data_IF_135244268573
#
_entry.id   IF_135244268573
#
_cell.length_a   1.000
_cell.length_b   1.000
_cell.length_c   1.000
_cell.angle_alpha   90.00
_cell.angle_beta   90.00
_cell.angle_gamma   90.00
#
_symmetry.space_group_name_H-M   'P 1'
#
loop_
_entity.id
_entity.type
_entity.pdbx_description
1 polymer ?
#
# COMPACT_ATOMS: atom_id res chain seq x y z
N UNK A 1 -6.06 26.70 -14.01
CA UNK A 1 -6.17 25.21 -13.32
C UNK A 1 -7.85 25.34 -13.00
N UNK A 2 -8.14 24.09 -13.76
CA UNK A 2 -9.61 23.59 -13.35
C UNK A 2 -9.50 22.59 -12.15
N UNK A 3 -10.33 23.21 -10.63
CA UNK A 3 -10.38 22.77 -9.33
C UNK A 3 -11.58 21.54 -10.26
N UNK A 4 -10.70 20.18 -10.87
CA UNK A 4 -11.79 18.97 -11.08
C UNK A 4 -12.17 18.31 -10.07
N UNK A 5 -12.95 17.46 -10.37
CA UNK A 5 -13.38 17.08 -8.80
C UNK A 5 -12.29 15.67 -8.58
N UNK A 6 -11.80 15.38 -7.37
CA UNK A 6 -11.00 14.33 -7.21
C UNK A 6 -11.81 12.90 -7.67
N UNK A 7 -11.49 12.02 -8.76
CA UNK A 7 -12.05 10.83 -9.22
C UNK A 7 -11.86 9.94 -8.40
N UNK A 8 -13.32 9.43 -8.17
CA UNK A 8 -14.26 8.84 -7.23
C UNK A 8 -13.20 7.78 -6.55
N UNK A 9 -12.19 7.05 -7.63
CA UNK A 9 -11.23 5.90 -7.05
C UNK A 9 -9.64 6.43 -6.67
N UNK A 10 -9.27 7.64 -6.53
CA UNK A 10 -8.68 8.27 -6.33
C UNK A 10 -8.88 8.88 -4.84
N UNK A 11 -10.06 9.50 -4.53
CA UNK A 11 -10.86 9.79 -3.42
C UNK A 11 -10.73 8.69 -2.23
N UNK A 12 -11.26 7.45 -3.00
CA UNK A 12 -11.68 6.47 -2.27
C UNK A 12 -10.08 5.51 -1.60
N UNK A 13 -9.01 5.47 -2.73
CA UNK A 13 -7.87 4.99 -2.12
C UNK A 13 -7.27 5.85 -1.04
N UNK A 14 -7.50 7.28 -1.27
CA UNK A 14 -6.84 8.42 -0.03
C UNK A 14 -7.89 7.87 1.22
N UNK A 15 -8.82 7.75 1.12
CA UNK A 15 -9.64 6.85 1.85
C UNK A 15 -9.85 6.14 2.74
N UNK A 16 -9.40 4.77 1.99
CA UNK A 16 -9.05 3.38 2.37
C UNK A 16 -7.51 3.09 3.00
N UNK A 17 -6.72 4.57 2.74
CA UNK A 17 -5.70 4.53 3.73
C UNK A 17 -5.54 5.06 4.57
N UNK A 18 -5.93 6.41 4.72
CA UNK A 18 -6.50 7.53 6.22
C UNK A 18 -6.72 6.33 7.22
N UNK A 19 -6.11 6.40 8.48
CA UNK A 19 -6.33 6.02 9.42
C UNK A 19 -7.77 5.74 10.30
N UNK A 20 -8.74 6.86 9.82
CA UNK A 20 -9.77 6.68 10.65
C UNK A 20 -10.90 5.85 9.82
N UNK A 21 -11.02 5.21 8.85
CA UNK A 21 -11.91 4.19 8.23
C UNK A 21 -11.40 3.28 7.18
N UNK A 22 -10.64 2.68 7.67
CA UNK A 22 -9.92 1.05 7.35
C UNK A 22 -10.64 -0.38 7.51
N UNK A 23 -11.72 -0.32 6.31
CA UNK A 23 -11.95 -1.82 5.98
C UNK A 23 -11.06 -2.46 5.01
N UNK A 24 -10.08 -3.80 6.14
CA UNK A 24 -8.89 -4.37 5.19
C UNK A 24 -9.44 -4.56 3.93
N UNK A 25 -10.38 -5.09 3.88
CA UNK A 25 -10.81 -6.22 2.72
C UNK A 25 -11.19 -5.78 1.29
N UNK A 26 -10.71 -4.53 1.24
CA UNK A 26 -10.58 -4.11 -0.21
C UNK A 26 -9.68 -3.03 -0.65
N UNK A 27 -8.52 -3.15 0.20
CA UNK A 27 -7.24 -1.94 -0.14
C UNK A 27 -6.57 -2.40 -1.58
N UNK A 28 -6.30 -3.95 -1.77
CA UNK A 28 -5.73 -3.98 -3.16
C UNK A 28 -6.67 -3.93 -4.59
N UNK A 29 -7.50 -4.35 -4.67
CA UNK A 29 -8.62 -4.72 -5.45
C UNK A 29 -9.11 -3.10 -5.41
N UNK A 30 -9.02 -2.08 -4.68
CA UNK A 30 -8.94 -0.52 -5.13
C UNK A 30 -7.89 0.22 -5.76
N UNK A 31 -6.87 -0.36 -5.03
CA UNK A 31 -5.17 0.18 -5.71
C UNK A 31 -5.38 -0.32 -7.21
N UNK A 32 -5.76 -1.57 -7.55
CA UNK A 32 -6.06 -2.14 -8.66
C UNK A 32 -6.90 -1.13 -9.41
N UNK A 33 -8.02 -0.89 -9.14
CA UNK A 33 -8.95 0.11 -10.06
C UNK A 33 -8.17 1.10 -10.71
N UNK A 34 -7.60 2.11 -8.97
CA UNK A 34 -6.46 3.55 -9.60
C UNK A 34 -5.53 3.20 -10.87
N UNK A 35 -5.29 1.89 -10.47
CA UNK A 35 -4.60 1.40 -11.50
C UNK A 35 -5.08 1.30 -13.33
N UNK A 36 -5.66 0.29 -12.86
CA UNK A 36 -6.75 0.54 -14.43
C UNK A 36 -7.10 1.99 -14.98
N UNK A 37 -7.39 2.90 -14.05
CA UNK A 37 -7.69 4.11 -14.77
C UNK A 37 -6.26 4.88 -14.89
N UNK A 38 -5.36 4.33 -14.90
CA UNK A 38 -4.05 5.05 -14.91
C UNK A 38 -3.82 6.20 -14.05
N UNK A 39 -4.08 6.38 -12.80
CA UNK A 39 -4.30 7.60 -12.34
C UNK A 39 -3.19 7.22 -10.62
N UNK A 40 -1.48 6.20 -11.32
CA UNK A 40 -0.74 6.03 -10.42
C UNK A 40 0.27 7.70 -10.18
N UNK A 41 0.14 8.45 -11.37
CA UNK A 41 0.91 9.98 -11.08
C UNK A 41 0.27 10.46 -9.84
N UNK A 42 -0.96 10.36 -9.85
CA UNK A 42 -1.95 11.36 -9.06
C UNK A 42 -1.42 11.31 -7.84
N UNK A 43 -1.36 13.11 -7.11
CA UNK A 43 -0.55 13.07 -6.16
C UNK A 43 -1.20 12.66 -4.87
N UNK A 44 -2.23 12.80 -5.02
CA UNK A 44 -3.34 11.99 -3.74
C UNK A 44 -3.27 10.11 -4.20
N UNK A 45 -3.03 9.74 -5.09
CA UNK A 45 -2.67 8.37 -4.98
C UNK A 45 -1.06 8.04 -4.52
N UNK A 46 -0.04 9.02 -5.19
CA UNK A 46 1.40 8.51 -4.36
C UNK A 46 1.18 8.74 -2.73
N UNK A 47 0.76 9.85 -2.13
CA UNK A 47 0.29 10.24 -0.83
C UNK A 47 -0.03 9.14 -0.12
N UNK A 48 -1.70 8.20 -0.67
CA UNK A 48 -1.79 7.06 -0.43
C UNK A 48 -1.35 5.72 -0.96
N UNK A 49 -0.29 5.45 -1.11
CA UNK A 49 0.52 4.64 -2.11
C UNK A 49 1.50 4.62 -0.56
N UNK A 50 2.00 5.97 -0.32
CA UNK A 50 3.09 5.97 0.77
C UNK A 50 2.77 5.82 2.62
N UNK A 51 1.53 6.40 2.94
CA UNK A 51 0.74 5.99 4.15
C UNK A 51 0.51 4.21 3.87
N UNK A 52 0.16 3.82 2.97
CA UNK A 52 0.32 2.21 2.55
C UNK A 52 1.23 1.36 3.24
N UNK A 53 2.22 2.02 2.98
CA UNK A 53 3.92 1.90 3.19
C UNK A 53 3.94 1.52 5.04
N UNK A 54 3.69 2.97 4.98
CA UNK A 54 4.22 3.20 5.98
C UNK A 54 3.22 2.76 7.89
N UNK A 55 1.77 2.35 7.30
CA UNK A 55 1.00 2.27 8.14
C UNK A 55 0.51 0.23 7.89
N UNK A 56 1.78 0.06 7.00
CA UNK A 56 1.12 -1.64 6.99
C UNK A 56 0.88 -2.55 7.91
N UNK A 57 1.65 -2.83 9.29
CA UNK A 57 1.55 -3.87 10.39
C UNK A 57 0.08 -3.12 10.79
N UNK A 58 -0.02 -1.77 10.70
CA UNK A 58 -1.59 -1.44 11.32
C UNK A 58 -2.80 -2.13 10.63
N UNK A 59 -2.27 -2.39 9.33
CA UNK A 59 -3.32 -2.74 8.49
C UNK A 59 -3.51 -4.07 8.86
N UNK A 60 -2.47 -4.81 9.07
CA UNK A 60 -2.25 -5.78 8.76
C UNK A 60 -3.36 -7.00 10.15
N UNK A 61 -2.94 -5.74 11.18
CA UNK A 61 -3.59 -6.33 12.57
C UNK A 61 -5.37 -5.85 12.61
N UNK A 62 -5.27 -5.21 11.82
CA UNK A 62 -6.76 -5.00 11.85
C UNK A 62 -6.97 -5.33 10.40
N UNK A 63 -6.92 -6.27 9.64
CA UNK A 63 -7.05 -7.32 8.46
C UNK A 63 -7.65 -8.31 9.28
N UNK A 64 -7.41 -8.76 10.54
CA UNK A 64 -7.13 -9.96 11.47
C UNK A 64 -8.17 -9.64 12.17
N UNK A 65 -8.33 -8.40 12.71
CA UNK A 65 -9.53 -7.95 13.88
C UNK A 65 -11.03 -8.21 12.87
N UNK A 66 -11.21 -7.68 11.84
CA UNK A 66 -12.32 -7.57 10.75
C UNK A 66 -12.38 -9.63 10.03
N UNK A 67 -11.53 -10.10 9.80
CA UNK A 67 -11.51 -11.42 9.59
C UNK A 67 -11.69 -11.03 7.90
N UNK A 68 -10.69 -10.25 7.59
CA UNK A 68 -10.63 -9.69 5.78
C UNK A 68 -9.29 -10.45 5.43
N UNK A 69 -9.27 -10.78 4.13
CA UNK A 69 -8.14 -11.40 3.67
C UNK A 69 -6.69 -9.85 3.49
N UNK A 70 -5.45 -10.49 4.26
CA UNK A 70 -4.23 -9.30 3.78
C UNK A 70 -3.14 -10.34 3.40
N UNK A 71 -2.88 -10.46 2.25
CA UNK A 71 -2.63 -11.42 1.84
C UNK A 71 -1.91 -11.47 0.71
N UNK A 72 -0.12 -11.86 0.22
CA UNK A 72 0.29 -11.86 -0.93
C UNK A 72 -0.67 -12.61 -1.75
N UNK A 73 -1.13 -11.99 -3.01
CA UNK A 73 -1.07 -13.12 -3.86
C UNK A 73 -0.30 -13.15 -5.15
N UNK A 74 0.12 -14.28 -4.99
CA UNK A 74 1.44 -15.18 -6.03
C UNK A 74 1.15 -15.19 -7.36
N UNK A 75 0.19 -15.04 -7.90
CA UNK A 75 -0.72 -14.87 -9.31
C UNK A 75 -0.32 -13.93 -9.63
N UNK A 76 -0.08 -12.74 -9.20
CA UNK A 76 0.01 -11.16 -9.70
C UNK A 76 1.63 -10.71 -9.86
N UNK A 77 1.82 -10.19 -10.68
CA UNK A 77 3.11 -9.72 -10.75
C UNK A 77 4.01 -8.57 -10.33
N UNK A 78 4.66 -8.76 -9.55
CA UNK A 78 6.17 -7.81 -8.73
C UNK A 78 5.77 -6.41 -9.45
N UNK A 79 5.02 -5.83 -10.50
CA UNK A 79 5.05 -4.98 -10.92
C UNK A 79 3.95 -4.45 -10.06
N UNK A 80 2.85 -4.97 -9.71
CA UNK A 80 1.63 -4.93 -8.58
C UNK A 80 2.10 -4.69 -7.60
N UNK A 81 2.81 -4.03 -6.69
CA UNK A 81 3.17 -4.55 -5.49
C UNK A 81 2.46 -4.05 -4.36
N UNK A 82 1.02 -3.88 -4.54
CA UNK A 82 -0.52 -3.94 -3.57
C UNK A 82 -1.01 -5.18 -3.64
N UNK A 83 -0.45 -5.72 -4.26
CA UNK A 83 -1.02 -7.12 -4.38
C UNK A 83 -0.19 -8.68 -3.40
N UNK A 84 1.17 -7.79 -3.16
CA UNK A 84 2.16 -8.11 -2.00
C UNK A 84 2.61 -7.38 -0.38
N UNK A 85 1.67 -7.13 0.40
CA UNK A 85 1.70 -6.91 1.13
C UNK A 85 3.08 -7.48 2.24
N UNK A 86 2.49 -8.49 2.54
CA UNK A 86 3.42 -9.18 3.26
C UNK A 86 5.08 -9.22 2.81
N UNK A 87 5.70 -9.49 1.50
CA UNK A 87 6.64 -9.65 1.33
C UNK A 87 6.76 -8.26 1.52
N UNK A 88 6.06 -7.07 0.82
CA UNK A 88 6.93 -5.71 1.54
C UNK A 88 7.04 -5.07 3.57
N UNK A 89 6.04 -6.01 3.86
CA UNK A 89 6.17 -5.88 5.24
C UNK A 89 7.61 -7.29 5.74
N UNK A 90 7.85 -7.65 5.07
CA UNK A 90 8.94 -8.65 5.72
C UNK A 90 10.29 -8.08 5.08
N UNK A 91 10.12 -7.20 4.39
CA UNK A 91 11.50 -6.77 3.73
C UNK A 91 12.06 -7.39 2.36
N UNK A 92 11.00 -8.44 1.98
CA UNK A 92 11.49 -9.43 1.33
C UNK A 92 11.24 -8.99 -0.70
N UNK A 93 10.54 -8.01 -0.29
CA UNK A 93 10.03 -7.27 -1.69
C UNK A 93 11.42 -6.35 -2.65
N UNK A 94 11.32 -7.13 -3.69
CA UNK A 94 12.82 -6.02 -4.50
C UNK A 94 12.05 -5.17 -4.79
N UNK A 95 13.03 -4.20 -4.28
CA UNK A 95 12.84 -2.38 -3.90
C UNK A 95 12.97 -2.04 -5.59
N UNK A 96 13.55 -2.80 -6.64
CA UNK A 96 13.85 -1.99 -7.54
C UNK A 96 12.51 -2.25 -8.66
N UNK A 97 11.31 -3.39 -8.08
CA UNK A 97 10.27 -3.15 -8.06
C UNK A 97 9.19 -2.20 -7.92
N UNK A 98 9.44 -1.30 -6.73
CA UNK A 98 7.89 -0.52 -6.31
C UNK A 98 8.72 1.11 -7.17
N UNK A 99 7.90 1.72 -7.23
CA UNK A 99 7.70 2.84 -7.59
C UNK A 99 8.95 3.64 -6.60
N UNK A 100 9.32 4.91 -7.67
CA UNK A 100 10.35 5.63 -6.77
C UNK A 100 10.14 6.51 -5.84
N UNK A 101 9.43 6.89 -5.56
CA UNK A 101 8.81 7.52 -4.05
C UNK A 101 8.35 6.40 -3.15
N UNK A 102 8.20 5.49 -3.22
CA UNK A 102 7.64 4.20 -2.15
C UNK A 102 9.18 3.62 -1.78
N UNK A 103 10.01 3.66 -2.47
CA UNK A 103 11.63 2.85 -2.24
C UNK A 103 12.10 3.49 -1.51
N UNK A 104 11.96 4.80 -0.97
CA UNK A 104 12.78 5.07 -0.16
C UNK A 104 12.28 4.99 1.32
N UNK A 105 10.99 4.95 1.64
CA UNK A 105 10.22 4.95 2.58
C UNK A 105 10.06 3.35 2.83
N UNK A 106 10.20 2.52 1.96
CA UNK A 106 10.25 0.99 2.05
C UNK A 106 11.66 0.53 3.00
N UNK A 107 12.44 1.09 2.15
CA UNK A 107 14.01 0.69 2.84
C UNK A 107 13.94 0.88 4.17
N UNK A 108 13.66 2.59 4.40
CA UNK A 108 13.97 3.23 5.65
C UNK A 108 12.72 2.37 7.05
N UNK A 109 11.64 1.84 6.28
CA UNK A 109 10.38 1.18 7.05
C UNK A 109 11.18 -0.17 7.37
N UNK A 110 12.18 -0.54 6.54
CA UNK A 110 12.46 -2.02 6.54
C UNK A 110 13.45 -2.11 7.32
N UNK A 111 14.42 -0.79 7.76
CA UNK A 111 15.73 -0.35 8.23
C UNK A 111 15.29 -0.38 9.78
N UNK A 112 14.20 0.15 10.15
CA UNK A 112 14.22 0.28 11.29
C UNK A 112 13.44 -1.18 11.96
N UNK A 113 13.02 -1.79 11.22
CA UNK A 113 12.23 -2.79 11.76
C UNK A 113 13.18 -3.91 12.07
N UNK A 114 14.41 -3.96 11.26
CA UNK A 114 15.88 -4.94 11.59
C UNK A 114 16.78 -4.44 12.68
N UNK A 115 16.12 -3.29 13.32
CA UNK A 115 17.03 -2.30 13.97
C UNK A 115 16.36 -3.01 15.73
N UNK A 116 14.64 -3.15 15.26
CA UNK A 116 14.45 -3.03 16.74
C UNK A 116 13.73 -4.32 16.89
N UNK A 117 13.77 -5.65 15.87
CA UNK A 117 13.53 -6.90 15.59
C UNK A 117 14.98 -8.01 14.95
N UNK A 118 16.29 -7.94 15.29
CA UNK A 118 17.62 -8.14 15.13
C UNK A 118 17.52 -9.64 14.50
N UNK A 119 16.26 -10.38 14.98
CA UNK A 119 16.09 -12.23 14.61
C UNK A 119 15.36 -12.46 14.18
N UNK A 120 14.89 -11.59 13.39
CA UNK A 120 13.39 -12.09 12.43
C UNK A 120 13.71 -12.32 10.79
#
# INVERSE_FOLDING_TARGET
>A
MVEGKVPYEVWWWRKVTEPLDLLPGRIQETREKVYQLGYENHPLVKEADEDFILFLDEMKERAKRWEVSFVDDETQPLEKWWWHPNKILKGEYPAEKLPLHLRKIYLEEWAKEKVLNPQS
#
